data_IF_047742912995
#
_entry.id   IF_047742912995
#
_cell.length_a   1.000
_cell.length_b   1.000
_cell.length_c   1.000
_cell.angle_alpha   90.00
_cell.angle_beta   90.00
_cell.angle_gamma   90.00
#
_symmetry.space_group_name_H-M   'P 1'
#
loop_
_entity.id
_entity.type
_entity.pdbx_description
1 polymer ?
#
# COMPACT_ATOMS: atom_id res chain seq x y z
N UNK A 1 10.07 -11.48 11.87
CA UNK A 1 11.18 -11.09 12.46
C UNK A 1 12.20 -12.61 11.84
N UNK A 2 13.40 -12.60 11.49
CA UNK A 2 14.14 -13.55 10.31
C UNK A 2 15.39 -13.97 11.36
N UNK A 3 15.10 -14.88 11.75
CA UNK A 3 16.28 -16.09 12.38
C UNK A 3 16.47 -16.99 11.51
N UNK A 4 18.04 -17.10 11.83
CA UNK A 4 19.34 -17.88 11.17
C UNK A 4 19.17 -19.34 11.89
N UNK A 5 19.02 -20.31 11.73
CA UNK A 5 19.27 -21.71 12.09
C UNK A 5 20.10 -21.97 11.30
N UNK A 6 21.29 -21.51 12.86
CA UNK A 6 23.00 -21.95 12.52
C UNK A 6 23.03 -23.29 13.00
N UNK A 7 22.11 -24.32 12.97
CA UNK A 7 22.33 -25.60 13.15
C UNK A 7 21.88 -26.42 11.93
N UNK A 8 21.13 -25.45 11.06
CA UNK A 8 20.74 -26.42 9.67
C UNK A 8 20.72 -25.62 8.47
N UNK A 9 21.89 -24.84 8.81
CA UNK A 9 22.14 -23.80 7.94
C UNK A 9 20.15 -23.50 7.05
N UNK A 10 19.41 -23.42 7.94
CA UNK A 10 18.18 -22.67 7.25
C UNK A 10 17.93 -21.36 7.76
N UNK A 11 17.22 -20.73 6.87
CA UNK A 11 16.54 -19.73 7.29
C UNK A 11 14.59 -19.40 7.34
N UNK A 12 14.65 -19.36 8.37
CA UNK A 12 13.44 -19.06 9.07
C UNK A 12 12.94 -17.57 9.06
N UNK A 13 11.87 -17.15 8.40
CA UNK A 13 11.24 -16.32 8.77
C UNK A 13 10.08 -15.76 9.31
N UNK A 14 9.81 -15.47 9.25
CA UNK A 14 7.91 -14.71 10.15
C UNK A 14 7.31 -13.43 9.72
N UNK A 15 6.24 -13.06 9.27
CA UNK A 15 5.58 -12.10 8.27
C UNK A 15 4.22 -12.16 8.46
N UNK A 16 4.11 -10.94 8.34
CA UNK A 16 2.40 -10.50 7.84
C UNK A 16 1.91 -10.95 6.72
N UNK A 17 1.02 -11.49 5.99
CA UNK A 17 0.07 -11.95 4.59
C UNK A 17 -1.10 -11.72 4.47
N UNK A 18 -1.53 -10.82 3.79
CA UNK A 18 -3.36 -10.77 3.45
C UNK A 18 -3.37 -12.71 2.79
N UNK A 19 -4.68 -12.43 3.22
CA UNK A 19 -5.01 -14.15 3.14
C UNK A 19 -5.46 -14.25 1.87
N UNK A 20 -5.35 -13.62 0.83
CA UNK A 20 -5.87 -13.86 -0.63
C UNK A 20 -4.73 -14.25 -1.29
N UNK A 21 -3.23 -13.38 -0.68
CA UNK A 21 -2.04 -13.69 -1.27
C UNK A 21 -1.20 -14.62 -1.14
N UNK A 22 -1.54 -15.87 -0.05
CA UNK A 22 -0.91 -16.73 0.20
C UNK A 22 -0.78 -18.13 -0.88
N UNK A 23 -1.70 -18.02 -1.69
CA UNK A 23 -1.35 -19.36 -2.88
C UNK A 23 -0.30 -18.21 -3.94
N UNK A 24 -0.23 -17.24 -3.75
CA UNK A 24 0.58 -15.85 -4.83
C UNK A 24 2.22 -16.48 -4.30
N UNK A 25 2.24 -16.49 -2.74
CA UNK A 25 3.65 -16.38 -1.94
C UNK A 25 3.68 -18.07 -2.10
N UNK A 26 3.26 -19.21 -1.85
CA UNK A 26 3.58 -20.27 -2.32
C UNK A 26 4.30 -20.52 -3.54
N UNK A 27 3.04 -20.37 -4.63
CA UNK A 27 3.78 -20.19 -5.90
C UNK A 27 5.62 -19.72 -6.19
N UNK A 28 5.12 -18.57 -5.73
CA UNK A 28 6.78 -18.05 -5.82
C UNK A 28 8.13 -18.48 -4.82
N UNK A 29 7.62 -18.78 -3.98
CA UNK A 29 8.57 -19.90 -3.04
C UNK A 29 9.27 -21.36 -3.78
N UNK A 30 7.79 -21.84 -4.48
CA UNK A 30 7.90 -23.28 -5.24
C UNK A 30 9.04 -23.16 -6.91
N UNK A 31 8.51 -21.50 -7.30
CA UNK A 31 9.36 -21.31 -8.67
C UNK A 31 11.02 -21.15 -8.03
N UNK A 32 10.86 -19.92 -6.73
CA UNK A 32 12.35 -19.88 -6.27
C UNK A 32 12.93 -21.20 -5.91
N UNK A 33 12.73 -22.02 -5.48
CA UNK A 33 13.00 -23.52 -5.03
C UNK A 33 13.75 -24.18 -6.28
N UNK A 34 12.84 -24.66 -6.99
CA UNK A 34 13.04 -24.76 -8.36
C UNK A 34 14.31 -24.37 -9.48
N UNK A 35 14.05 -22.88 -9.18
CA UNK A 35 15.33 -21.91 -9.75
C UNK A 35 16.62 -21.91 -9.29
N UNK A 36 16.37 -22.51 -8.05
CA UNK A 36 17.87 -22.76 -7.11
C UNK A 36 18.28 -23.92 -7.14
N UNK A 37 17.73 -24.95 -8.02
CA UNK A 37 18.24 -26.62 -7.65
C UNK A 37 18.15 -26.96 -6.41
N UNK A 38 17.43 -26.38 -5.56
CA UNK A 38 17.46 -26.90 -4.20
C UNK A 38 16.78 -28.34 -3.77
N UNK A 39 17.58 -29.34 -3.50
CA UNK A 39 16.95 -30.74 -2.83
C UNK A 39 15.65 -30.82 -2.40
N UNK A 40 15.53 -29.16 -1.52
CA UNK A 40 14.75 -29.11 0.07
C UNK A 40 14.04 -27.96 -0.71
N UNK A 41 12.60 -27.80 -0.72
CA UNK A 41 11.52 -26.94 -0.93
C UNK A 41 11.46 -26.12 -0.24
N UNK A 42 10.90 -24.86 0.02
CA UNK A 42 10.44 -23.77 0.86
C UNK A 42 9.20 -24.19 1.66
N UNK A 43 9.27 -24.79 2.48
CA UNK A 43 7.90 -24.79 4.04
C UNK A 43 6.89 -23.34 4.06
N UNK A 44 6.10 -23.28 3.25
CA UNK A 44 5.20 -22.14 4.12
C UNK A 44 4.24 -22.47 5.09
N UNK A 45 4.18 -22.11 6.45
CA UNK A 45 3.52 -22.96 7.21
C UNK A 45 2.53 -21.54 8.00
N UNK A 46 1.44 -21.62 7.93
CA UNK A 46 0.48 -20.72 8.81
C UNK A 46 0.36 -21.00 10.44
N UNK A 47 0.92 -19.70 10.72
CA UNK A 47 0.60 -19.76 12.26
C UNK A 47 -0.40 -18.88 13.09
N UNK A 48 -1.05 -19.60 14.08
CA UNK A 48 -1.77 -18.68 14.92
C UNK A 48 -1.69 -18.15 15.88
N UNK A 49 -1.32 -16.43 16.15
CA UNK A 49 -0.83 -15.54 17.02
C UNK A 49 -2.04 -14.86 17.45
N UNK A 50 -2.09 -14.58 18.59
CA UNK A 50 -2.85 -13.99 19.78
C UNK A 50 -2.44 -11.94 19.36
N UNK A 51 -1.28 -11.67 18.79
CA UNK A 51 -0.59 -10.30 18.10
C UNK A 51 -1.92 -9.88 17.39
N UNK A 52 -1.88 -8.78 17.19
CA UNK A 52 -2.92 -7.39 16.66
C UNK A 52 -2.14 -7.49 15.51
N UNK A 53 -2.86 -8.24 13.91
CA UNK A 53 -2.11 -8.35 12.54
C UNK A 53 -2.10 -6.46 12.30
N UNK A 54 -1.78 -6.30 11.20
CA UNK A 54 -1.32 -4.99 10.87
C UNK A 54 -3.04 -4.65 9.81
N UNK A 55 -3.18 -3.34 9.41
CA UNK A 55 -4.06 -3.11 8.50
C UNK A 55 -3.71 -3.00 7.38
N UNK A 56 -4.72 -3.08 6.35
CA UNK A 56 -3.98 -3.13 5.38
C UNK A 56 -5.44 -3.11 4.17
N UNK A 57 -5.68 -1.47 3.47
CA UNK A 57 -6.34 -0.91 2.57
C UNK A 57 -5.61 -1.00 0.95
N UNK A 58 -6.57 -2.04 0.15
CA UNK A 58 -6.60 -1.90 -1.01
C UNK A 58 -6.56 -0.72 -1.45
N UNK A 59 -6.14 0.31 -2.10
CA UNK A 59 -6.19 2.03 -3.06
C UNK A 59 -6.36 1.61 -4.48
N UNK A 60 -6.98 2.48 -5.30
CA UNK A 60 -6.45 2.76 -6.46
C UNK A 60 -5.64 4.05 -6.81
N UNK A 61 -5.08 4.21 -7.84
CA UNK A 61 -4.21 5.61 -8.03
C UNK A 61 -5.06 6.65 -7.32
N UNK A 62 -6.71 6.93 -7.52
CA UNK A 62 -7.69 7.89 -7.01
C UNK A 62 -7.24 7.51 -5.28
N UNK A 63 -8.15 6.53 -5.14
CA UNK A 63 -8.30 6.57 -3.40
C UNK A 63 -6.89 6.52 -2.36
N UNK A 64 -5.72 6.09 -3.09
CA UNK A 64 -4.37 6.41 -2.53
C UNK A 64 -4.64 7.98 -1.84
N UNK A 65 -4.67 8.85 -2.34
CA UNK A 65 -3.99 10.28 -2.14
C UNK A 65 -5.38 10.39 -0.66
N UNK A 66 -6.53 10.16 -1.03
CA UNK A 66 -7.56 10.53 0.01
C UNK A 66 -7.32 8.96 1.35
N UNK A 67 -6.39 8.49 1.25
CA UNK A 67 -6.23 7.23 2.47
C UNK A 67 -5.02 8.17 2.68
N UNK A 68 -4.46 8.59 1.97
CA UNK A 68 -2.49 9.22 2.78
C UNK A 68 -3.30 10.27 3.78
N UNK A 69 -4.43 10.94 3.27
CA UNK A 69 -5.09 11.57 3.76
C UNK A 69 -5.12 11.80 5.35
N UNK A 70 -5.61 10.71 5.19
CA UNK A 70 -6.33 9.82 6.59
C UNK A 70 -5.32 9.45 7.88
N UNK A 71 -4.28 8.47 7.13
CA UNK A 71 -3.35 7.88 7.33
C UNK A 71 -2.59 8.39 8.13
N UNK A 72 -2.39 9.81 7.70
CA UNK A 72 -1.32 10.94 8.64
C UNK A 72 -1.89 11.16 10.08
N UNK A 73 -2.97 11.34 10.23
CA UNK A 73 -3.60 11.33 11.36
C UNK A 73 -3.70 10.24 12.00
N UNK A 74 -3.82 8.80 11.79
CA UNK A 74 -3.37 7.47 12.18
C UNK A 74 -3.89 6.58 11.50
N UNK A 75 -3.61 5.49 11.63
CA UNK A 75 -3.79 3.86 11.27
C UNK A 75 -4.77 3.30 11.59
N UNK A 76 -5.78 3.32 10.86
CA UNK A 76 -7.19 2.79 11.39
C UNK A 76 -7.06 1.16 12.01
N UNK A 77 -7.61 0.91 13.11
CA UNK A 77 -7.75 -0.49 13.91
C UNK A 77 -7.90 -1.51 13.17
N UNK A 78 -7.04 -2.69 13.36
CA UNK A 78 -7.99 -4.32 12.46
C UNK A 78 -9.14 -4.22 12.59
N UNK A 79 -10.10 -4.28 11.44
CA UNK A 79 -11.12 -4.32 11.30
C UNK A 79 -12.14 -3.45 11.40
N UNK A 80 -11.71 -2.39 11.53
CA UNK A 80 -12.02 -0.84 11.73
C UNK A 80 -12.77 -0.38 10.26
N UNK A 81 -13.78 0.35 10.08
CA UNK A 81 -14.48 1.00 9.06
C UNK A 81 -13.29 2.08 8.77
N UNK A 82 -13.16 1.83 7.46
CA UNK A 82 -12.25 3.25 6.52
C UNK A 82 -13.26 4.59 6.26
N UNK A 83 -12.14 5.11 7.26
CA UNK A 83 -12.94 6.94 6.99
C UNK A 83 -12.91 7.22 5.65
N UNK A 84 -11.82 7.22 4.91
CA UNK A 84 -11.73 7.62 4.17
C UNK A 84 -12.07 7.54 2.90
N UNK A 85 -13.20 6.75 3.05
CA UNK A 85 -14.32 6.25 2.45
C UNK A 85 -15.19 7.21 1.92
N UNK A 86 -15.99 7.90 3.08
CA UNK A 86 -15.98 9.09 3.39
C UNK A 86 -14.97 10.51 3.59
N UNK A 87 -14.59 10.16 3.71
CA UNK A 87 -13.61 11.51 2.97
C UNK A 87 -13.33 11.81 1.91
N UNK A 88 -13.66 10.98 0.42
CA UNK A 88 -13.37 11.61 -0.82
C UNK A 88 -14.94 12.36 -0.96
N UNK A 89 -15.68 12.34 -0.30
CA UNK A 89 -16.99 13.03 -0.25
C UNK A 89 -16.87 14.09 0.12
N UNK A 90 -16.67 14.22 1.84
CA UNK A 90 -16.87 14.80 2.62
C UNK A 90 -16.11 16.16 2.65
N UNK A 91 -14.46 16.07 2.33
CA UNK A 91 -13.32 16.84 1.88
C UNK A 91 -13.60 17.54 1.20
N UNK A 92 -13.89 17.19 -0.59
CA UNK A 92 -14.16 18.43 -0.98
C UNK A 92 -15.36 19.06 -0.70
N UNK A 93 -16.50 18.69 -0.75
CA UNK A 93 -17.54 19.65 -0.28
C UNK A 93 -17.37 20.46 1.15
N UNK A 94 -16.81 20.13 2.27
CA UNK A 94 -16.28 20.75 3.06
C UNK A 94 -15.31 22.16 2.62
N UNK A 95 -14.33 21.64 1.62
CA UNK A 95 -13.15 22.85 1.24
C UNK A 95 -13.72 23.63 0.14
N UNK A 96 -14.79 23.34 -0.37
CA UNK A 96 -15.83 24.09 -1.32
C UNK A 96 -16.77 25.01 -0.91
N UNK A 97 -17.52 24.81 0.56
CA UNK A 97 -17.94 25.98 1.38
C UNK A 97 -17.56 26.89 1.50
N UNK A 98 -16.01 26.47 2.40
CA UNK A 98 -15.22 27.24 3.16
C UNK A 98 -14.55 28.00 1.90
N UNK A 99 -14.02 27.55 1.08
CA UNK A 99 -13.49 28.40 -0.26
C UNK A 99 -14.57 29.23 -1.21
N UNK A 100 -15.66 29.04 -1.27
CA UNK A 100 -16.96 29.79 -1.67
C UNK A 100 -16.59 30.80 -2.87
N UNK A 101 -15.70 30.52 -4.09
CA UNK A 101 -15.40 31.41 -5.15
C UNK A 101 -15.39 30.74 -6.37
N UNK A 102 -16.05 31.21 -7.03
CA UNK A 102 -16.73 30.95 -8.69
C UNK A 102 -14.85 30.90 -9.40
N UNK A 103 -14.31 32.18 -9.61
CA UNK A 103 -12.99 32.67 -9.69
C UNK A 103 -11.76 32.15 -9.20
N UNK A 104 -11.80 31.53 -8.02
CA UNK A 104 -10.66 30.80 -7.37
C UNK A 104 -10.78 29.42 -8.25
N UNK A 105 -12.20 28.77 -8.09
CA UNK A 105 -12.45 27.28 -8.20
C UNK A 105 -12.35 27.04 -9.52
N UNK A 106 -12.30 27.90 -10.87
CA UNK A 106 -11.68 27.39 -12.08
C UNK A 106 -10.49 27.93 -12.23
N UNK A 107 -9.72 28.36 -11.40
CA UNK A 107 -8.09 28.64 -10.98
C UNK A 107 -7.43 27.15 -10.93
N UNK A 108 -8.21 26.41 -9.33
CA UNK A 108 -8.05 25.90 -9.35
C UNK A 108 -8.34 24.12 -10.31
N UNK A 109 -9.13 24.50 -11.11
CA UNK A 109 -9.63 23.44 -11.89
C UNK A 109 -8.44 22.98 -13.08
N UNK A 110 -7.97 25.11 -13.62
CA UNK A 110 -7.41 24.65 -14.66
C UNK A 110 -5.82 23.92 -14.47
N UNK A 111 -5.80 24.44 -12.90
CA UNK A 111 -3.78 23.91 -12.28
C UNK A 111 -4.11 22.22 -12.39
N UNK A 112 -5.12 21.84 -11.87
CA UNK A 112 -5.60 20.53 -11.53
C UNK A 112 -5.21 20.21 -12.89
N UNK A 113 -6.19 20.13 -13.87
CA UNK A 113 -6.11 19.76 -15.58
C UNK A 113 -4.76 19.30 -16.10
N UNK A 114 -3.97 20.81 -15.61
CA UNK A 114 -2.86 20.68 -16.03
C UNK A 114 -1.51 19.70 -15.63
N UNK A 115 -1.95 19.67 -14.35
CA UNK A 115 -0.94 18.75 -13.71
C UNK A 115 -1.55 16.87 -14.15
N UNK A 116 -2.88 16.76 -14.15
CA UNK A 116 -3.22 15.54 -14.77
C UNK A 116 -2.39 15.47 -16.01
N UNK A 117 -2.76 16.09 -16.52
CA UNK A 117 -2.14 15.99 -18.50
C UNK A 117 -0.98 15.81 -18.35
N UNK A 118 0.03 16.52 -17.40
CA UNK A 118 1.49 16.14 -17.01
C UNK A 118 1.86 15.00 -16.36
N UNK A 119 1.11 14.26 -15.99
CA UNK A 119 1.57 13.03 -14.87
C UNK A 119 2.16 11.99 -15.56
N UNK A 120 2.20 11.98 -16.56
CA UNK A 120 3.13 10.71 -16.88
C UNK A 120 4.56 11.05 -17.08
N UNK A 121 4.55 12.87 -17.70
CA UNK A 121 5.96 13.21 -17.70
C UNK A 121 6.60 13.86 -16.37
N UNK A 122 5.65 13.90 -14.70
CA UNK A 122 6.07 14.28 -13.80
C UNK A 122 6.61 13.26 -12.96
N UNK A 123 5.36 12.05 -13.19
CA UNK A 123 5.91 10.86 -12.43
C UNK A 123 7.00 10.08 -12.69
N UNK A 124 7.71 10.23 -14.57
CA UNK A 124 9.08 9.82 -14.98
C UNK A 124 10.01 10.02 -14.01
N UNK A 125 10.39 11.43 -13.49
CA UNK A 125 11.07 12.08 -12.65
C UNK A 125 11.24 12.30 -11.55
N UNK A 126 10.40 11.94 -10.46
CA UNK A 126 10.43 11.64 -9.09
C UNK A 126 11.50 10.21 -9.41
N UNK A 127 10.80 9.12 -9.84
CA UNK A 127 11.57 8.01 -9.79
C UNK A 127 13.41 7.86 -9.80
N UNK A 128 14.24 8.44 -10.65
CA UNK A 128 15.05 8.95 -10.56
C UNK A 128 15.50 9.92 -9.40
N UNK A 129 14.77 10.25 -8.49
CA UNK A 129 15.71 11.24 -6.79
C UNK A 129 15.62 10.17 -5.75
N UNK A 130 15.25 9.15 -6.24
CA UNK A 130 14.86 8.04 -4.88
C UNK A 130 16.02 6.76 -5.29
N UNK A 131 16.46 6.38 -6.35
CA UNK A 131 18.06 5.78 -6.94
C UNK A 131 19.23 6.66 -6.67
N UNK A 132 19.15 7.32 -5.61
CA UNK A 132 20.70 8.20 -5.32
C UNK A 132 20.57 8.06 -3.86
#
# INVERSE_FOLDING_TARGET
>A
MLSLDVTKKCLVAEGWSPIFASKQIQDALQRAAFDSNSQVGAIFQVLHTQEAPPTYFRTNKFTSSFQEIVEAYGVAKYQEANPAVYTIVTFPFLFAVMFGDWGHGICLLLATLYLIGRERKLSSQVLFTYDL
#
